data_IF_135061850183
#
_entry.id   IF_135061850183
#
_cell.length_a   1.000
_cell.length_b   1.000
_cell.length_c   1.000
_cell.angle_alpha   90.00
_cell.angle_beta   90.00
_cell.angle_gamma   90.00
#
_symmetry.space_group_name_H-M   'P 1'
#
loop_
_entity.id
_entity.type
_entity.pdbx_description
1 polymer ?
#
# COMPACT_ATOMS: atom_id res chain seq x y z
N UNK A 1 -18.13 -28.23 -7.98
CA UNK A 1 -16.95 -27.96 -8.08
C UNK A 1 -15.92 -27.76 -6.92
N UNK A 2 -15.02 -29.03 -6.98
CA UNK A 2 -14.53 -29.38 -6.04
C UNK A 2 -13.20 -28.65 -5.21
N UNK A 3 -13.46 -27.90 -4.40
CA UNK A 3 -12.55 -27.36 -3.58
C UNK A 3 -11.45 -28.05 -3.09
N UNK A 4 -10.06 -28.51 -3.52
CA UNK A 4 -9.13 -29.18 -3.76
C UNK A 4 -8.73 -28.23 -2.11
N UNK A 5 -8.68 -29.01 -1.19
CA UNK A 5 -7.83 -28.75 0.29
C UNK A 5 -6.45 -29.24 0.16
N UNK A 6 -5.60 -28.36 0.45
CA UNK A 6 -3.83 -29.20 0.28
C UNK A 6 -3.32 -28.94 1.65
N UNK A 7 -3.26 -29.75 2.21
CA UNK A 7 -2.54 -29.70 3.63
C UNK A 7 -1.06 -29.82 3.36
N UNK A 8 -0.34 -28.76 4.23
CA UNK A 8 1.17 -29.16 4.34
C UNK A 8 1.62 -29.07 5.98
N UNK A 9 2.05 -30.26 6.11
CA UNK A 9 3.14 -30.15 7.61
C UNK A 9 3.36 -31.53 8.04
N UNK A 10 4.89 -30.77 8.60
CA UNK A 10 5.14 -32.21 9.81
C UNK A 10 4.49 -31.88 10.85
N UNK A 11 3.98 -32.66 11.52
CA UNK A 11 3.32 -32.75 12.95
C UNK A 11 2.61 -31.47 13.89
N UNK A 12 2.83 -30.35 12.95
CA UNK A 12 2.02 -29.35 13.51
C UNK A 12 1.12 -28.57 12.53
N UNK A 13 0.17 -27.98 12.96
CA UNK A 13 -0.50 -27.12 12.68
C UNK A 13 -0.85 -26.76 11.04
N UNK A 14 -2.44 -27.93 10.63
CA UNK A 14 -2.35 -27.65 9.49
C UNK A 14 -2.72 -25.71 9.10
N UNK A 15 -2.27 -25.35 8.00
CA UNK A 15 -2.47 -23.92 7.21
C UNK A 15 -3.35 -24.21 6.23
N UNK A 16 -4.48 -23.34 6.54
CA UNK A 16 -5.32 -22.93 5.42
C UNK A 16 -5.04 -21.59 4.43
N UNK A 17 -4.90 -21.55 3.11
CA UNK A 17 -4.85 -20.33 2.85
C UNK A 17 -6.06 -19.67 1.93
N UNK A 18 -6.50 -18.76 2.14
CA UNK A 18 -8.15 -18.24 1.33
C UNK A 18 -7.98 -16.85 0.75
N UNK A 19 -8.48 -17.03 -0.24
CA UNK A 19 -8.41 -15.61 -1.26
C UNK A 19 -10.16 -15.00 -1.15
N UNK A 20 -9.93 -13.50 -0.68
CA UNK A 20 -10.79 -12.91 0.44
C UNK A 20 -11.37 -11.88 -0.78
N UNK A 21 -12.19 -11.86 -1.98
CA UNK A 21 -12.47 -10.89 -2.95
C UNK A 21 -12.24 -8.97 -2.67
N UNK A 22 -12.09 -8.64 -1.17
CA UNK A 22 -12.14 -7.56 -1.43
C UNK A 22 -11.73 -7.55 1.02
N UNK A 23 -11.51 -6.16 1.13
CA UNK A 23 -11.08 -6.36 2.49
C UNK A 23 -12.58 -6.41 3.63
N UNK A 24 -14.29 -6.43 3.19
CA UNK A 24 -15.43 -6.69 3.61
C UNK A 24 -15.36 -8.10 3.70
N UNK A 25 -14.32 -9.06 3.12
CA UNK A 25 -14.50 -10.40 3.83
C UNK A 25 -14.07 -10.50 5.19
N UNK A 26 -13.16 -9.26 5.77
CA UNK A 26 -12.97 -9.82 6.99
C UNK A 26 -13.77 -8.79 8.23
N UNK A 27 -13.74 -9.14 8.99
CA UNK A 27 -14.92 -8.08 10.17
C UNK A 27 -13.90 -7.18 10.84
N UNK A 28 -13.87 -5.73 11.03
CA UNK A 28 -13.09 -4.73 11.53
C UNK A 28 -12.47 -5.82 12.91
N UNK A 29 -13.10 -6.20 13.58
CA UNK A 29 -12.02 -7.21 14.70
C UNK A 29 -11.41 -8.13 14.40
N UNK A 30 -11.41 -8.83 13.13
CA UNK A 30 -10.14 -9.64 12.66
C UNK A 30 -9.10 -8.37 12.11
N UNK A 31 -9.62 -7.54 11.44
CA UNK A 31 -8.69 -6.83 10.61
C UNK A 31 -7.99 -5.67 11.88
N UNK A 32 -8.85 -5.54 12.80
CA UNK A 32 -8.01 -4.41 13.75
C UNK A 32 -7.04 -5.43 14.82
N UNK A 33 -7.34 -7.04 14.71
CA UNK A 33 -6.03 -8.00 15.47
C UNK A 33 -5.04 -7.96 15.14
N UNK A 34 -4.54 -7.44 13.97
CA UNK A 34 -3.11 -7.70 13.03
C UNK A 34 -2.66 -6.44 13.52
N UNK A 35 -1.05 -6.37 13.43
CA UNK A 35 0.21 -6.06 14.39
C UNK A 35 0.19 -4.37 13.24
N UNK A 36 -0.09 -3.11 13.83
CA UNK A 36 -0.25 -1.53 12.78
C UNK A 36 -1.25 -1.14 12.08
N UNK A 37 -2.47 -1.67 12.39
CA UNK A 37 -3.37 -1.31 11.94
C UNK A 37 -4.40 -0.55 12.40
N UNK A 38 -4.31 -0.69 13.95
CA UNK A 38 -4.85 0.26 14.83
C UNK A 38 -4.05 1.33 15.63
N UNK A 39 -4.37 2.23 16.20
CA UNK A 39 -3.62 3.08 17.32
C UNK A 39 -3.42 2.23 18.52
N UNK A 40 -3.76 1.56 18.77
CA UNK A 40 -3.59 0.64 20.12
C UNK A 40 -2.84 -0.49 19.57
N UNK A 41 -2.43 -0.60 18.67
CA UNK A 41 -1.19 -2.02 18.06
C UNK A 41 0.26 -1.52 18.72
N UNK A 42 1.00 -2.63 19.09
CA UNK A 42 2.15 -2.23 19.67
C UNK A 42 3.33 -2.05 18.81
N UNK A 43 3.25 -2.34 17.87
CA UNK A 43 4.05 -2.75 16.26
C UNK A 43 3.83 -1.11 15.56
N UNK A 44 3.13 -0.13 16.61
CA UNK A 44 3.16 1.56 15.58
C UNK A 44 1.95 1.31 14.63
N UNK A 45 0.85 2.51 14.62
CA UNK A 45 0.12 2.47 13.83
C UNK A 45 0.16 2.98 12.35
N UNK A 46 -0.03 2.57 11.44
CA UNK A 46 0.01 3.10 10.08
C UNK A 46 -1.95 3.09 9.58
N UNK A 47 -2.39 4.63 9.31
CA UNK A 47 -3.51 4.61 9.18
C UNK A 47 -3.69 4.23 7.57
N UNK A 48 -2.88 4.03 6.74
CA UNK A 48 -3.42 3.40 5.05
C UNK A 48 -3.40 1.76 5.58
N UNK A 49 -2.87 0.92 6.67
CA UNK A 49 -3.50 -0.21 6.50
C UNK A 49 -4.77 -0.64 7.54
N UNK A 50 -5.34 0.84 7.69
CA UNK A 50 -6.67 0.49 9.08
C UNK A 50 -7.78 0.18 7.94
N UNK A 51 -8.61 -0.73 8.37
CA UNK A 51 -9.91 -1.19 7.84
C UNK A 51 -10.56 -0.26 7.09
N UNK A 52 -10.84 1.14 7.94
CA UNK A 52 -11.73 2.14 7.26
C UNK A 52 -10.70 2.78 6.21
N UNK A 53 -9.83 2.89 6.06
CA UNK A 53 -9.20 3.47 5.04
C UNK A 53 -8.79 2.33 3.52
N UNK A 54 -8.97 1.41 3.85
CA UNK A 54 -9.09 0.00 2.66
C UNK A 54 -10.46 -0.28 2.31
N UNK A 55 -11.20 -0.08 3.22
CA UNK A 55 -12.41 -0.52 3.19
C UNK A 55 -13.10 0.84 2.18
N UNK A 56 -12.49 2.27 2.46
CA UNK A 56 -13.44 3.27 1.99
C UNK A 56 -12.12 3.20 0.25
N UNK A 57 -11.15 2.71 -0.16
CA UNK A 57 -10.84 2.51 -1.06
C UNK A 57 -11.62 1.80 -2.45
N UNK A 58 -11.88 0.64 -1.39
CA UNK A 58 -13.17 -0.44 -1.97
C UNK A 58 -14.52 0.26 -2.39
N UNK A 59 -14.99 0.49 -1.71
CA UNK A 59 -16.45 0.95 -1.41
C UNK A 59 -16.79 2.31 -2.33
N UNK A 60 -15.70 3.30 -2.17
CA UNK A 60 -15.64 4.62 -3.37
C UNK A 60 -16.03 3.99 -4.69
N UNK A 61 -15.15 2.44 -5.20
CA UNK A 61 -15.22 2.23 -6.94
C UNK A 61 -13.66 2.58 -7.04
N UNK A 62 -12.57 3.18 -6.28
CA UNK A 62 -11.28 3.52 -6.27
C UNK A 62 -10.24 2.76 -6.60
N UNK A 63 -10.38 1.39 -5.99
CA UNK A 63 -9.66 -0.06 -5.68
C UNK A 63 -10.40 -0.84 -6.63
N UNK A 64 -11.05 -0.88 -7.23
CA UNK A 64 -11.95 -2.08 -7.79
C UNK A 64 -11.22 -2.83 -9.02
N UNK A 65 -12.41 -3.58 -9.62
CA UNK A 65 -11.67 -4.43 -11.06
C UNK A 65 -12.08 -3.63 -12.08
N UNK A 66 -12.69 -2.74 -12.25
CA UNK A 66 -12.70 -1.67 -13.04
C UNK A 66 -11.37 -0.80 -13.74
N UNK A 67 -10.94 -0.23 -12.14
CA UNK A 67 -9.76 0.23 -11.89
C UNK A 67 -8.51 -0.14 -11.98
N UNK A 68 -8.42 -1.50 -12.53
CA UNK A 68 -7.46 -2.04 -12.96
C UNK A 68 -6.74 -3.16 -11.44
N UNK A 69 -7.40 -2.58 -10.34
CA UNK A 69 -7.33 -2.99 -8.85
C UNK A 69 -8.29 -4.22 -8.06
N UNK A 70 -8.24 -5.45 -8.71
CA UNK A 70 -9.47 -6.33 -7.80
C UNK A 70 -9.21 -6.80 -6.72
N UNK A 71 -9.28 -6.92 -5.45
CA UNK A 71 -9.15 -7.69 -4.07
C UNK A 71 -9.14 -9.14 -4.48
N UNK A 72 -7.75 -9.35 -4.01
CA UNK A 72 -7.27 -10.90 -3.95
C UNK A 72 -6.50 -10.70 -2.86
N UNK A 73 -7.22 -10.61 -1.50
CA UNK A 73 -6.25 -10.40 -0.06
C UNK A 73 -6.11 -12.12 0.33
N UNK A 74 -4.95 -12.05 1.05
CA UNK A 74 -4.58 -13.48 1.58
C UNK A 74 -5.26 -13.43 2.89
N UNK A 75 -5.49 -14.86 2.93
CA UNK A 75 -6.32 -15.01 4.22
C UNK A 75 -5.51 -16.36 5.01
N UNK A 76 -4.37 -16.21 6.35
CA UNK A 76 -3.91 -17.18 6.52
C UNK A 76 -4.10 -17.78 7.77
N UNK A 77 -5.03 -19.03 7.86
CA UNK A 77 -6.09 -19.65 8.87
C UNK A 77 -5.26 -20.92 9.35
N UNK A 78 -5.83 -21.45 10.83
CA UNK A 78 -5.20 -22.93 10.85
C UNK A 78 -6.28 -23.73 10.05
N UNK A 79 -6.29 -24.60 10.24
CA UNK A 79 -7.10 -26.14 10.15
C UNK A 79 -8.67 -26.05 10.33
N UNK A 80 -8.57 -25.29 11.78
CA UNK A 80 -9.79 -25.01 12.27
C UNK A 80 -10.59 -23.63 11.99
N UNK A 81 -10.23 -22.78 11.29
CA UNK A 81 -10.56 -21.73 10.41
C UNK A 81 -10.36 -20.28 11.57
N UNK A 82 -9.01 -20.15 12.62
CA UNK A 82 -8.67 -18.90 12.96
C UNK A 82 -7.72 -18.43 12.48
N UNK A 83 -7.77 -17.59 11.97
CA UNK A 83 -7.04 -16.25 11.03
C UNK A 83 -5.87 -16.24 12.15
N UNK A 84 -4.93 -16.36 11.29
CA UNK A 84 -3.45 -15.70 12.25
C UNK A 84 -3.02 -14.70 11.12
N UNK A 85 -3.17 -14.42 10.04
CA UNK A 85 -2.41 -13.74 9.42
C UNK A 85 -3.16 -13.08 7.98
N UNK A 86 -3.01 -12.01 7.42
CA UNK A 86 -3.52 -11.67 6.27
C UNK A 86 -2.23 -10.99 5.48
N UNK A 87 -2.46 -10.57 4.15
CA UNK A 87 -1.49 -9.86 2.86
C UNK A 87 -2.45 -8.77 2.22
N UNK A 88 -2.87 -7.99 2.41
CA UNK A 88 -3.12 -6.95 1.08
C UNK A 88 -2.94 -7.36 0.25
N UNK A 89 -3.88 -7.37 -0.69
CA UNK A 89 -3.00 -8.06 -2.22
C UNK A 89 -4.37 -7.62 -3.19
N UNK A 90 -3.63 -7.23 -4.54
CA UNK A 90 -4.70 -6.61 -5.67
C UNK A 90 -3.97 -7.55 -6.73
N UNK A 91 -5.44 -8.14 -7.61
CA UNK A 91 -4.90 -8.49 -9.30
C UNK A 91 -4.77 -7.32 -10.13
N UNK A 92 -4.15 -7.06 -10.67
CA UNK A 92 -3.39 -5.91 -11.44
C UNK A 92 -3.93 -6.16 -12.68
N UNK A 93 -4.16 -5.36 -13.81
CA UNK A 93 -4.32 -5.47 -14.88
C UNK A 93 -3.82 -4.02 -15.68
N UNK A 94 -2.96 -3.37 -14.51
CA UNK A 94 -1.72 -2.14 -15.28
C UNK A 94 -1.09 -1.68 -14.13
N UNK A 95 -0.04 -1.30 -14.08
CA UNK A 95 0.55 -0.64 -12.55
C UNK A 95 0.46 0.51 -12.78
N UNK A 96 -0.19 1.00 -12.78
CA UNK A 96 -1.33 3.30 -11.98
C UNK A 96 -1.65 2.36 -10.81
N UNK A 97 -1.28 3.74 -10.08
CA UNK A 97 -1.33 3.62 -8.57
C UNK A 97 -0.44 2.95 -7.47
N UNK A 98 0.40 2.18 -7.91
CA UNK A 98 1.29 1.34 -7.38
C UNK A 98 2.78 2.38 -6.95
N UNK A 99 2.90 3.72 -7.77
CA UNK A 99 3.87 4.35 -7.40
C UNK A 99 5.18 3.35 -8.07
N UNK A 100 5.36 2.51 -8.21
CA UNK A 100 6.69 1.54 -8.58
C UNK A 100 6.70 1.37 -10.25
N UNK A 101 7.74 1.81 -10.84
CA UNK A 101 7.42 2.26 -12.16
C UNK A 101 8.43 0.95 -12.90
N UNK A 102 7.56 -0.32 -13.40
CA UNK A 102 7.95 -1.31 -13.98
C UNK A 102 7.33 -1.51 -15.40
N UNK A 103 6.93 -0.64 -16.04
CA UNK A 103 6.81 0.33 -17.76
C UNK A 103 7.64 -0.98 -18.55
N UNK A 104 9.07 -0.59 -18.01
CA UNK A 104 10.12 -1.01 -19.06
C UNK A 104 10.35 -2.82 -18.36
N UNK A 105 9.79 -3.63 -17.80
CA UNK A 105 10.01 -5.29 -17.15
C UNK A 105 8.92 -5.56 -18.07
N UNK A 106 7.65 -4.70 -18.36
CA UNK A 106 6.32 -5.10 -18.75
C UNK A 106 6.46 -5.36 -20.34
N UNK A 107 6.95 -4.29 -21.00
CA UNK A 107 7.58 -4.10 -22.32
C UNK A 107 8.28 -5.03 -22.85
N UNK A 108 9.75 -5.34 -21.91
CA UNK A 108 10.49 -6.74 -22.38
C UNK A 108 9.48 -8.14 -22.03
N UNK A 109 8.67 -7.86 -21.18
CA UNK A 109 8.09 -9.61 -21.06
C UNK A 109 6.73 -9.51 -22.45
N UNK A 110 6.38 -8.83 -22.51
CA UNK A 110 5.34 -8.97 -23.85
C UNK A 110 6.73 -9.02 -25.14
N UNK A 111 7.40 -8.26 -25.30
CA UNK A 111 8.33 -8.47 -26.33
C UNK A 111 8.95 -9.76 -26.69
N UNK A 112 8.91 -10.42 -25.58
CA UNK A 112 9.51 -11.81 -25.18
C UNK A 112 8.28 -12.96 -25.10
N UNK A 113 7.21 -12.70 -26.21
CA UNK A 113 5.59 -13.09 -25.93
C UNK A 113 5.13 -13.52 -24.94
N UNK A 114 5.19 -12.95 -23.71
CA UNK A 114 4.48 -13.53 -23.08
C UNK A 114 3.53 -11.85 -22.42
N UNK A 115 2.37 -12.49 -21.48
CA UNK A 115 1.49 -11.56 -20.67
C UNK A 115 1.81 -10.93 -19.66
N UNK A 116 2.04 -10.20 -19.46
CA UNK A 116 2.94 -9.06 -18.33
C UNK A 116 1.33 -8.81 -17.03
N UNK A 117 0.16 -9.04 -17.86
CA UNK A 117 -0.77 -8.42 -16.78
C UNK A 117 -1.91 -9.69 -16.87
N UNK A 118 -2.19 -10.45 -15.83
CA UNK A 118 -2.54 -9.34 -14.92
C UNK A 118 -1.18 -10.34 -14.06
N UNK A 119 -1.52 -9.15 -12.69
CA UNK A 119 0.02 -9.59 -11.88
C UNK A 119 -0.69 -9.39 -10.54
N UNK A 120 -0.14 -10.04 -8.96
CA UNK A 120 -0.63 -10.12 -8.13
C UNK A 120 0.02 -8.57 -7.64
N UNK A 121 0.00 -7.72 -6.82
CA UNK A 121 0.49 -6.66 -6.09
C UNK A 121 -0.36 -6.78 -4.48
N UNK A 122 1.45 -6.61 -3.86
CA UNK A 122 0.89 -6.65 -2.30
C UNK A 122 1.23 -5.08 -1.86
N UNK A 123 0.57 -4.32 -1.44
CA UNK A 123 0.56 -2.79 -1.48
C UNK A 123 -0.42 -2.30 -0.78
N UNK A 124 -0.38 -0.96 -0.53
CA UNK A 124 -1.78 -0.17 -0.31
C UNK A 124 -2.21 0.14 -1.48
N UNK A 125 -3.05 0.75 -2.07
CA UNK A 125 -3.82 1.55 -3.12
C UNK A 125 -3.22 2.60 -3.25
N UNK A 126 -2.88 3.32 -4.65
CA UNK A 126 -2.76 4.55 -4.57
C UNK A 126 -1.62 5.42 -3.77
N UNK A 127 -0.96 4.62 -2.58
CA UNK A 127 -0.03 4.82 -1.91
C UNK A 127 1.47 4.67 -1.54
N UNK A 128 2.02 5.28 -1.45
CA UNK A 128 3.65 5.00 -1.81
C UNK A 128 4.28 4.76 -0.58
N UNK A 129 3.59 4.23 0.28
CA UNK A 129 3.73 4.19 2.09
C UNK A 129 4.29 3.13 2.77
N UNK A 130 5.84 3.28 2.88
CA UNK A 130 6.40 2.00 3.43
C UNK A 130 5.66 1.68 4.87
N UNK A 131 5.73 0.00 4.94
CA UNK A 131 4.47 -0.11 6.08
C UNK A 131 4.62 -1.65 6.06
N UNK A 132 4.17 -2.71 7.13
CA UNK A 132 3.78 -4.52 6.98
C UNK A 132 2.63 -4.64 5.61
N UNK A 133 3.09 -5.56 5.08
CA UNK A 133 2.25 -6.54 4.13
C UNK A 133 2.16 -7.50 4.27
N UNK A 134 3.11 -8.28 5.54
CA UNK A 134 2.84 -9.59 5.85
C UNK A 134 2.08 -9.21 7.11
N UNK A 135 0.80 -9.44 7.34
CA UNK A 135 0.22 -8.60 8.49
C UNK A 135 0.13 -10.10 9.67
N UNK A 136 0.51 -9.80 10.55
CA UNK A 136 0.59 -11.00 12.00
C UNK A 136 -0.56 -10.60 12.77
N UNK A 137 -1.42 -11.71 13.32
CA UNK A 137 -2.40 -11.30 14.46
C UNK A 137 -1.15 -11.33 15.40
N UNK A 138 -1.81 -10.23 16.64
CA UNK A 138 -1.30 -10.14 17.97
C UNK A 138 -1.01 -11.49 18.57
N UNK A 139 0.01 -12.13 19.11
CA UNK A 139 0.13 -12.93 20.33
C UNK A 139 0.29 -14.25 19.16
N UNK A 140 0.42 -14.18 17.86
CA UNK A 140 0.88 -15.07 16.70
C UNK A 140 2.50 -15.30 16.68
N UNK A 141 2.87 -16.53 16.63
CA UNK A 141 4.94 -16.26 15.82
C UNK A 141 4.38 -15.45 14.56
N UNK A 142 5.22 -14.30 14.84
CA UNK A 142 5.42 -13.58 13.72
C UNK A 142 6.30 -14.14 12.67
N UNK A 143 7.32 -15.01 12.86
CA UNK A 143 8.00 -15.66 11.45
C UNK A 143 7.82 -16.75 10.82
N UNK A 144 6.84 -17.23 11.72
CA UNK A 144 6.18 -18.46 10.84
C UNK A 144 4.65 -17.98 10.47
N UNK A 145 3.97 -17.06 11.16
CA UNK A 145 2.97 -16.38 10.39
C UNK A 145 3.32 -15.41 8.80
N UNK A 146 4.48 -15.08 8.88
CA UNK A 146 4.95 -14.60 7.53
C UNK A 146 5.94 -15.45 6.55
N UNK A 147 6.25 -16.44 7.01
CA UNK A 147 7.01 -17.08 5.96
C UNK A 147 5.71 -18.39 5.47
N UNK A 148 4.84 -18.06 6.55
CA UNK A 148 3.61 -18.74 5.73
C UNK A 148 3.10 -18.12 4.59
N UNK A 149 2.32 -16.87 4.83
CA UNK A 149 2.21 -15.75 3.89
C UNK A 149 3.16 -14.87 2.69
N UNK A 150 4.44 -15.30 2.97
CA UNK A 150 5.21 -15.54 1.73
C UNK A 150 5.12 -16.77 0.95
N UNK A 151 5.11 -18.00 1.32
CA UNK A 151 4.83 -19.29 0.69
C UNK A 151 2.95 -19.12 0.08
N UNK A 152 2.43 -18.35 0.87
CA UNK A 152 0.90 -18.51 0.56
C UNK A 152 1.25 -17.71 -1.42
N UNK A 153 1.45 -16.38 -0.94
CA UNK A 153 1.35 -15.82 -1.96
C UNK A 153 2.37 -16.49 -3.25
N UNK A 154 3.30 -17.16 -3.22
CA UNK A 154 3.94 -17.37 -4.56
C UNK A 154 3.06 -18.89 -4.93
N UNK A 155 2.18 -19.84 -3.68
CA UNK A 155 1.56 -20.56 -4.36
C UNK A 155 0.10 -19.99 -5.38
N UNK A 156 -0.20 -19.10 -4.93
CA UNK A 156 -1.66 -18.67 -4.81
C UNK A 156 -1.17 -17.56 -6.88
N UNK A 157 -0.13 -17.35 -6.76
CA UNK A 157 0.49 -16.86 -7.77
C UNK A 157 0.50 -18.06 -9.48
N UNK A 158 1.03 -18.96 -9.07
CA UNK A 158 0.86 -19.94 -9.49
C UNK A 158 -0.42 -20.96 -10.15
N UNK A 159 -1.10 -20.85 -9.08
CA UNK A 159 -2.69 -21.12 -9.00
C UNK A 159 -3.47 -20.45 -10.42
N UNK A 160 -3.04 -19.13 -10.22
CA UNK A 160 -3.81 -18.17 -10.54
C UNK A 160 -3.27 -18.32 -12.10
N UNK A 161 -2.04 -18.24 -12.19
CA UNK A 161 -1.32 -18.65 -14.01
C UNK A 161 -0.83 -17.22 -13.96
N UNK A 162 -0.65 -15.91 -12.88
CA UNK A 162 -0.48 -14.74 -13.01
C UNK A 162 0.69 -14.49 -13.32
N UNK A 163 0.98 -13.49 -14.39
CA UNK A 163 3.10 -13.43 -14.36
C UNK A 163 4.09 -13.34 -13.33
N UNK A 164 3.47 -12.53 -12.08
CA UNK A 164 4.55 -12.26 -11.33
C UNK A 164 3.77 -11.95 -9.55
N UNK A 165 4.30 -11.85 -8.53
CA UNK A 165 3.91 -11.25 -7.34
C UNK A 165 4.83 -10.13 -7.02
N UNK A 166 4.43 -9.08 -6.54
CA UNK A 166 5.01 -7.77 -6.16
C UNK A 166 4.54 -7.14 -4.82
N UNK A 167 5.76 -7.33 -3.92
CA UNK A 167 5.01 -7.09 -2.57
C UNK A 167 6.32 -5.45 -2.54
N UNK A 168 5.49 -3.95 -2.72
CA UNK A 168 6.12 -2.96 -2.59
C UNK A 168 5.75 -2.22 -1.27
N UNK A 169 6.33 -1.77 -1.22
CA UNK A 169 7.12 -0.43 -0.05
C UNK A 169 7.03 -1.76 1.65
N UNK A 170 7.81 -2.73 1.40
CA UNK A 170 7.77 -3.67 2.23
C UNK A 170 8.67 -3.27 3.58
N UNK A 171 8.92 -3.11 4.75
CA UNK A 171 9.55 -2.46 5.85
C UNK A 171 10.97 -3.62 5.54
N UNK A 172 12.17 -3.30 6.48
CA UNK A 172 13.11 -3.94 5.62
C UNK A 172 13.38 -5.26 6.51
N UNK A 173 12.99 -5.31 8.03
CA UNK A 173 12.70 -6.27 8.59
C UNK A 173 11.69 -7.97 7.71
N UNK A 174 11.07 -7.21 6.98
CA UNK A 174 10.13 -8.16 6.15
C UNK A 174 11.26 -8.83 4.77
N UNK A 175 12.47 -8.30 4.41
CA UNK A 175 13.09 -8.58 3.23
C UNK A 175 13.69 -9.88 3.28
N UNK A 176 14.41 -10.21 4.55
CA UNK A 176 15.23 -11.53 4.64
C UNK A 176 13.77 -12.98 4.99
N UNK A 177 12.49 -12.70 5.19
CA UNK A 177 11.27 -13.50 4.73
C UNK A 177 10.82 -13.77 3.75
N UNK A 178 10.89 -12.64 2.62
CA UNK A 178 10.61 -12.30 1.17
C UNK A 178 11.67 -13.03 0.27
N UNK A 179 13.01 -13.07 0.90
CA UNK A 179 13.99 -13.32 0.06
C UNK A 179 14.10 -15.13 0.53
N UNK A 180 13.90 -15.28 1.51
CA UNK A 180 13.91 -16.78 1.76
C UNK A 180 12.51 -17.60 1.43
N UNK A 181 11.92 -17.33 1.11
CA UNK A 181 10.50 -17.25 -0.02
C UNK A 181 10.82 -17.59 -1.62
N UNK A 182 12.18 -16.75 -2.08
CA UNK A 182 12.44 -17.17 -3.56
C UNK A 182 11.95 -15.81 -4.17
N UNK A 183 11.67 -14.43 -3.30
CA UNK A 183 11.09 -13.39 -3.92
C UNK A 183 12.89 -12.54 -4.24
N UNK A 184 13.13 -11.91 -5.59
CA UNK A 184 13.76 -10.97 -5.40
C UNK A 184 13.61 -9.82 -4.82
N UNK A 185 14.81 -8.99 -4.23
CA UNK A 185 14.86 -7.86 -3.52
C UNK A 185 15.21 -6.36 -4.95
N UNK A 186 14.78 -5.51 -4.79
CA UNK A 186 14.50 -4.60 -5.71
C UNK A 186 14.47 -3.67 -4.69
N UNK A 187 15.59 -2.67 -5.37
CA UNK A 187 15.41 -1.25 -4.10
C UNK A 187 15.05 0.26 -5.27
N UNK A 188 14.33 1.33 -5.06
CA UNK A 188 14.06 2.16 -5.55
C UNK A 188 14.43 3.47 -4.77
N UNK A 189 14.37 5.15 -4.94
CA UNK A 189 14.62 5.96 -4.34
C UNK A 189 13.47 6.90 -3.81
N UNK A 190 13.30 6.98 -2.55
CA UNK A 190 12.30 8.00 -2.21
C UNK A 190 13.11 9.30 -1.56
N UNK A 191 12.01 10.36 -1.63
CA UNK A 191 12.91 11.49 -0.94
C UNK A 191 12.18 12.17 -0.16
N UNK A 192 12.57 11.90 1.44
CA UNK A 192 12.13 12.41 2.59
C UNK A 192 12.31 13.59 3.13
N UNK A 193 11.96 14.62 3.32
CA UNK A 193 12.25 15.65 4.55
C UNK A 193 12.51 15.22 5.84
N UNK A 194 13.37 15.35 6.38
CA UNK A 194 13.82 15.01 8.02
C UNK A 194 13.81 16.79 8.83
N UNK A 195 12.62 16.77 9.49
CA UNK A 195 13.27 17.99 10.53
C UNK A 195 14.33 17.86 11.67
N UNK A 196 15.29 18.46 10.92
CA UNK A 196 16.60 18.23 11.86
C UNK A 196 16.59 19.27 13.04
N UNK A 197 15.26 19.11 13.90
CA UNK A 197 15.45 20.26 14.70
C UNK A 197 15.11 21.79 14.52
N UNK A 198 14.54 21.80 13.14
CA UNK A 198 13.96 23.03 12.80
C UNK A 198 12.88 23.85 13.62
N UNK A 199 13.23 24.90 14.53
CA UNK A 199 11.49 25.31 14.50
C UNK A 199 11.34 26.60 13.96
N UNK A 200 11.48 26.95 13.05
CA UNK A 200 10.96 27.53 11.80
C UNK A 200 11.67 27.62 10.61
N UNK A 201 10.43 28.42 9.87
CA UNK A 201 10.99 27.97 7.97
C UNK A 201 12.53 28.65 7.79
N UNK A 202 12.78 29.66 8.58
CA UNK A 202 14.09 30.92 8.18
C UNK A 202 15.11 29.59 8.71
N UNK A 203 14.60 28.75 9.85
CA UNK A 203 15.91 27.84 10.36
C UNK A 203 16.04 26.88 9.34
N UNK A 204 15.34 26.24 8.61
CA UNK A 204 15.22 25.57 7.46
C UNK A 204 16.11 26.43 6.20
N UNK A 205 15.62 27.07 5.79
CA UNK A 205 16.04 28.06 5.05
C UNK A 205 17.54 28.30 5.18
N UNK A 206 18.02 28.36 6.24
CA UNK A 206 19.77 29.09 6.62
C UNK A 206 20.60 27.88 6.54
N UNK A 207 19.95 26.47 6.39
CA UNK A 207 20.57 25.70 5.75
C UNK A 207 21.50 25.14 4.53
N UNK A 208 20.18 26.14 3.75
CA UNK A 208 20.45 26.45 2.28
C UNK A 208 21.75 27.32 1.56
N UNK A 209 22.18 27.07 0.76
CA UNK A 209 22.62 28.13 -0.12
C UNK A 209 22.38 29.35 -0.71
N UNK A 210 23.33 30.36 -0.07
CA UNK A 210 22.56 31.67 -0.44
C UNK A 210 21.73 31.92 -1.67
N UNK A 211 21.83 31.05 -2.72
CA UNK A 211 21.27 31.61 -3.98
C UNK A 211 19.75 30.72 -3.99
N UNK A 212 20.31 29.78 -3.04
CA UNK A 212 18.47 29.09 -3.05
C UNK A 212 17.82 29.35 -2.12
N UNK A 213 18.09 29.58 -0.92
CA UNK A 213 17.33 30.31 0.39
C UNK A 213 16.88 31.84 -0.19
N UNK A 214 17.82 32.71 -1.25
CA UNK A 214 17.25 33.98 -1.73
C UNK A 214 15.42 33.47 -2.51
N UNK A 215 16.01 32.45 -3.67
CA UNK A 215 14.77 32.43 -4.68
C UNK A 215 13.55 31.69 -3.52
N UNK A 216 13.76 30.79 -2.72
CA UNK A 216 13.10 30.58 -1.88
C UNK A 216 11.89 31.41 -0.94
N UNK A 217 12.37 32.65 -0.40
CA UNK A 217 12.24 33.71 0.02
C UNK A 217 11.29 34.90 -0.77
N UNK A 218 11.80 35.00 -2.15
CA UNK A 218 11.09 35.57 -3.32
C UNK A 218 10.08 35.12 -3.36
N UNK A 219 9.76 33.58 -3.85
CA UNK A 219 8.72 32.60 -4.67
C UNK A 219 7.72 33.05 -3.34
N UNK A 220 8.07 32.88 -1.67
CA UNK A 220 6.95 32.68 -1.00
C UNK A 220 6.68 33.98 -1.04
N UNK A 221 7.41 34.83 -0.91
CA UNK A 221 6.76 36.49 -0.69
C UNK A 221 5.48 37.01 -1.70
N UNK A 222 6.11 36.47 -3.09
CA UNK A 222 5.43 36.91 -4.20
C UNK A 222 4.17 35.87 -4.74
N UNK A 223 3.69 34.51 -3.58
CA UNK A 223 2.11 33.69 -3.51
C UNK A 223 1.96 34.18 -2.76
N UNK A 224 2.13 35.01 -1.74
CA UNK A 224 1.26 35.48 -0.90
C UNK A 224 1.11 37.32 -1.16
N UNK A 225 1.62 37.84 -2.35
CA UNK A 225 1.52 39.33 -2.53
C UNK A 225 0.35 39.52 -3.05
N UNK A 226 -1.21 39.09 -3.57
CA UNK A 226 -2.05 39.12 -3.77
C UNK A 226 -3.19 39.26 -3.12
N UNK A 227 -2.77 39.26 -1.55
CA UNK A 227 -3.61 39.15 -0.23
C UNK A 227 -4.28 37.57 -0.21
N UNK A 228 -3.52 36.84 -0.37
CA UNK A 228 -3.88 35.69 -0.01
C UNK A 228 -3.64 35.10 1.29
N UNK A 229 -4.49 34.99 2.11
CA UNK A 229 -4.47 33.64 3.53
C UNK A 229 -4.34 32.39 3.57
N UNK A 230 -3.42 32.27 4.37
CA UNK A 230 -3.45 30.77 4.09
C UNK A 230 -3.95 30.17 5.43
N UNK A 231 -5.09 29.42 5.58
CA UNK A 231 -5.76 28.65 6.97
C UNK A 231 -5.33 27.48 6.72
N UNK A 232 -5.26 26.72 8.12
CA UNK A 232 -5.19 24.80 7.88
C UNK A 232 -6.39 24.58 8.57
N UNK A 233 -7.10 23.60 7.96
CA UNK A 233 -8.04 23.01 8.64
C UNK A 233 -7.55 21.59 8.56
N UNK A 234 -8.28 21.32 9.88
CA UNK A 234 -7.84 19.97 10.58
C UNK A 234 -9.43 19.51 11.31
N UNK A 235 -9.46 18.72 11.58
CA UNK A 235 -10.40 17.62 11.79
C UNK A 235 -11.64 18.17 11.62
N UNK A 236 -12.26 18.42 12.48
CA UNK A 236 -13.56 19.08 12.54
C UNK A 236 -14.12 19.85 11.88
N UNK A 237 -12.94 20.95 11.68
CA UNK A 237 -12.53 21.78 11.40
C UNK A 237 -13.09 22.11 9.53
N UNK A 238 -12.80 20.87 8.76
CA UNK A 238 -12.68 20.39 7.48
C UNK A 238 -14.39 20.54 7.18
N UNK A 239 -15.00 21.01 6.50
CA UNK A 239 -16.43 21.10 6.32
C UNK A 239 -16.69 20.20 4.87
N UNK A 240 -17.61 19.77 4.33
CA UNK A 240 -18.13 19.12 3.06
C UNK A 240 -17.63 19.70 2.22
N UNK A 241 -18.07 21.29 2.30
CA UNK A 241 -17.31 22.24 1.11
C UNK A 241 -16.25 22.33 0.89
N UNK A 242 -15.53 22.03 1.90
CA UNK A 242 -13.97 22.18 1.63
C UNK A 242 -13.34 21.64 0.75
N UNK A 243 -13.79 19.73 1.13
CA UNK A 243 -13.85 18.86 0.78
C UNK A 243 -14.33 19.03 -0.76
N UNK A 244 -15.30 19.14 -1.27
CA UNK A 244 -15.92 19.57 -2.81
C UNK A 244 -14.77 20.35 -3.30
N UNK A 245 -14.66 21.60 -2.61
CA UNK A 245 -13.53 22.06 -3.54
C UNK A 245 -12.23 21.73 -3.27
N UNK A 246 -11.92 20.62 -2.95
CA UNK A 246 -10.60 20.04 -2.47
C UNK A 246 -10.58 19.01 -4.07
N UNK A 247 -11.56 18.62 -4.27
CA UNK A 247 -12.01 17.47 -4.86
C UNK A 247 -12.50 18.27 -6.18
N UNK A 248 -12.50 18.73 -6.56
CA UNK A 248 -12.57 19.87 -7.99
C UNK A 248 -11.36 20.43 -8.63
N UNK A 249 -10.55 20.95 -7.73
CA UNK A 249 -9.21 21.05 -7.67
C UNK A 249 -8.59 19.96 -7.81
N UNK A 250 -8.61 19.11 -7.49
CA UNK A 250 -7.64 17.65 -7.36
C UNK A 250 -8.09 16.99 -8.79
N UNK A 251 -9.24 16.77 -9.43
CA UNK A 251 -9.60 16.40 -10.51
C UNK A 251 -8.97 17.79 -11.59
N UNK A 252 -9.42 18.81 -11.70
CA UNK A 252 -8.73 19.40 -12.47
C UNK A 252 -7.25 19.19 -12.84
N UNK A 253 -6.36 19.39 -11.69
CA UNK A 253 -5.11 19.49 -11.93
C UNK A 253 -4.34 17.88 -12.41
N UNK A 254 -5.18 16.94 -11.91
CA UNK A 254 -5.46 15.58 -12.51
C UNK A 254 -5.54 15.57 -13.80
N UNK A 255 -6.57 15.99 -14.61
CA UNK A 255 -6.97 16.29 -15.58
C UNK A 255 -5.83 16.66 -16.38
N UNK A 256 -5.39 17.66 -16.18
CA UNK A 256 -4.46 18.68 -17.08
C UNK A 256 -3.15 18.12 -16.83
N UNK A 257 -2.75 17.34 -16.25
CA UNK A 257 -0.96 17.08 -16.26
C UNK A 257 -1.25 15.65 -16.79
N UNK A 258 -1.94 14.64 -16.47
CA UNK A 258 -1.86 13.19 -16.86
C UNK A 258 -3.14 12.55 -17.17
N UNK A 259 -4.10 13.48 -17.51
CA UNK A 259 -4.99 12.79 -18.32
C UNK A 259 -6.78 12.53 -17.78
N UNK A 260 -6.13 12.08 -16.69
CA UNK A 260 -7.33 11.32 -15.42
C UNK A 260 -6.31 11.53 -13.94
N UNK A 261 -6.69 12.03 -13.18
CA UNK A 261 -6.73 11.91 -11.25
C UNK A 261 -6.57 10.07 -11.00
N UNK A 262 -6.01 9.76 -10.34
CA UNK A 262 -6.23 8.21 -9.82
C UNK A 262 -7.04 8.20 -8.77
N UNK A 263 -7.95 8.81 -8.00
CA UNK A 263 -8.89 8.64 -6.90
C UNK A 263 -10.40 9.14 -7.93
#
# INVERSE_FOLDING_TARGET
>A
MDQGEETFGTAATEYAVRIAAGIGAFTREEWDSFGGTTKTSTSGYNPFLSFDFLSALEDSGCAVRQTGWQGHHLRLETGGGRLLGALPCYAKSHSQGEYVFDHGWADAFERAGGNYYPKLQCSVPFTPVTGPRLLVRQGEDEATVKAGLAAALKTVTDRLGVSSAHVTFAPQGDIPTLEAAGYLHRTDKQFHFFNEGFSSYDDFLATLASRKRKALKKERREALAGGITIERLTGKAITERAWDDFFAFYMDTGGRKWGRPYL
#
